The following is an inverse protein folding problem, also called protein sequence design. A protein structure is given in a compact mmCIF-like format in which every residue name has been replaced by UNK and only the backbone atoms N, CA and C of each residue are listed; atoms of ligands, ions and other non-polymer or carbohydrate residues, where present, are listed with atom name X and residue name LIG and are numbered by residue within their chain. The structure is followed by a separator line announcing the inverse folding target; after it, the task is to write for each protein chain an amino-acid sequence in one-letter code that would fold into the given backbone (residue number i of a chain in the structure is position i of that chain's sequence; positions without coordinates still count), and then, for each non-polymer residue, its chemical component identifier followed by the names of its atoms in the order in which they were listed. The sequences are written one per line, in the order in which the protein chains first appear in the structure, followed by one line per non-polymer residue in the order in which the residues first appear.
data_IF_014669891646
#
_entry.id   IF_014669891646
#
_cell.length_a   1.000
_cell.length_b   1.000
_cell.length_c   1.000
_cell.angle_alpha   90.00
_cell.angle_beta   90.00
_cell.angle_gamma   90.00
#
_symmetry.space_group_name_H-M   'P 1'
#
loop_
_entity.id
_entity.type
_entity.pdbx_description
1 polymer ?
#
# COMPACT_ATOMS: atom_id res chain seq x y z
N UNK A 1 -13.91 -23.88 1.57
CA UNK A 1 -13.19 -22.58 0.38
C UNK A 1 -11.57 -22.79 0.99
N UNK A 2 -10.79 -23.10 0.04
CA UNK A 2 -9.43 -22.72 0.49
C UNK A 2 -9.07 -21.53 0.85
N UNK A 3 -8.33 -21.17 1.62
CA UNK A 3 -7.62 -19.74 1.64
C UNK A 3 -6.09 -19.82 1.21
N UNK A 4 -5.67 -18.19 0.59
CA UNK A 4 -4.30 -18.59 -0.32
C UNK A 4 -3.68 -18.46 0.87
N UNK A 5 -2.44 -19.10 0.83
CA UNK A 5 -1.27 -18.90 1.26
C UNK A 5 -0.08 -17.82 0.78
N UNK A 6 0.43 -17.26 1.50
CA UNK A 6 1.26 -16.15 1.67
C UNK A 6 2.40 -16.39 2.49
N UNK A 7 3.79 -16.50 1.52
CA UNK A 7 4.74 -16.42 2.37
C UNK A 7 5.74 -15.51 1.99
N UNK A 8 6.39 -14.63 3.58
CA UNK A 8 7.28 -13.54 3.59
C UNK A 8 8.86 -14.29 3.44
N UNK A 9 9.42 -13.75 2.24
CA UNK A 9 10.58 -14.40 1.78
C UNK A 9 11.81 -12.93 2.19
N UNK A 10 12.70 -13.76 2.46
CA UNK A 10 13.62 -12.68 2.39
C UNK A 10 15.13 -13.40 2.21
N UNK A 11 15.89 -13.35 0.89
CA UNK A 11 17.14 -14.25 0.49
C UNK A 11 18.15 -14.16 1.38
N UNK A 12 18.50 -14.84 1.72
CA UNK A 12 20.01 -15.02 2.29
C UNK A 12 20.85 -13.86 2.14
N UNK A 13 21.08 -14.15 0.63
CA UNK A 13 22.76 -13.47 -0.19
C UNK A 13 21.45 -12.06 -0.55
N UNK A 14 20.90 -11.60 -0.34
CA UNK A 14 20.62 -10.12 -0.84
C UNK A 14 20.73 -9.15 0.97
N UNK A 15 20.11 -8.17 0.74
CA UNK A 15 20.06 -7.06 1.53
C UNK A 15 18.63 -7.71 2.62
N UNK A 16 18.73 -7.38 3.63
CA UNK A 16 18.00 -7.84 4.57
C UNK A 16 17.11 -6.89 4.70
N UNK A 17 15.79 -6.88 5.18
CA UNK A 17 14.75 -5.67 5.44
C UNK A 17 15.23 -4.66 6.38
N UNK A 18 15.26 -3.34 6.49
CA UNK A 18 15.63 -2.73 7.36
C UNK A 18 13.85 -2.11 7.85
N UNK A 19 12.83 -2.72 7.52
CA UNK A 19 11.47 -1.95 8.52
C UNK A 19 10.70 -3.13 8.39
N UNK A 20 9.63 -3.39 8.52
CA UNK A 20 8.76 -4.11 9.30
C UNK A 20 7.97 -4.43 7.99
N UNK A 21 8.51 -5.05 6.64
CA UNK A 21 8.38 -5.83 5.66
C UNK A 21 8.79 -6.43 4.81
N UNK A 22 8.91 -7.59 4.59
CA UNK A 22 9.63 -8.58 3.98
C UNK A 22 9.97 -8.21 2.53
N UNK A 23 11.40 -9.00 1.97
CA UNK A 23 12.13 -8.29 0.72
C UNK A 23 11.03 -9.04 -0.33
N UNK A 24 10.35 -9.99 -0.05
CA UNK A 24 9.48 -11.08 -1.37
C UNK A 24 8.46 -11.36 -0.64
N UNK A 25 6.94 -11.74 -0.87
CA UNK A 25 6.16 -12.08 -1.08
C UNK A 25 5.51 -13.18 -1.94
N UNK A 26 5.79 -14.11 -1.53
CA UNK A 26 4.50 -15.64 -2.37
C UNK A 26 3.86 -15.95 -2.05
N UNK A 27 2.27 -15.88 -3.19
CA UNK A 27 1.27 -16.15 -3.22
C UNK A 27 1.12 -17.62 -3.96
N UNK A 28 0.43 -18.46 -3.05
CA UNK A 28 0.15 -19.61 -3.44
C UNK A 28 -1.43 -20.20 -3.11
N UNK A 29 -2.19 -20.78 -4.43
CA UNK A 29 -3.27 -20.84 -4.25
C UNK A 29 -3.96 -19.85 -4.53
N UNK A 30 -3.66 -18.75 -4.97
CA UNK A 30 -5.18 -17.66 -5.55
C UNK A 30 -6.10 -17.80 -6.80
N UNK A 31 -6.63 -18.02 -7.06
CA UNK A 31 -7.82 -17.55 -8.18
C UNK A 31 -8.14 -16.45 -8.63
N UNK A 32 -8.30 -15.26 -7.85
CA UNK A 32 -8.22 -13.97 -8.09
C UNK A 32 -7.43 -12.81 -7.76
N UNK A 33 -7.13 -11.98 -8.72
CA UNK A 33 -5.87 -10.82 -8.43
C UNK A 33 -6.92 -9.69 -8.76
N UNK A 34 -6.20 -8.76 -8.30
CA UNK A 34 -7.12 -7.43 -8.04
C UNK A 34 -6.04 -6.20 -7.86
N UNK A 35 -5.69 -5.66 -9.32
CA UNK A 35 -4.90 -4.85 -9.61
C UNK A 35 -5.30 -3.30 -9.07
N UNK A 36 -4.75 -2.57 -8.26
CA UNK A 36 -5.54 -1.60 -7.38
C UNK A 36 -4.91 -0.27 -8.43
N UNK A 37 -5.66 0.51 -9.14
CA UNK A 37 -4.69 1.74 -9.53
C UNK A 37 -4.21 2.47 -8.53
N UNK A 38 -3.16 3.48 -9.11
CA UNK A 38 -2.96 4.48 -7.98
C UNK A 38 -4.00 5.16 -7.34
N UNK A 39 -4.53 4.74 -6.40
CA UNK A 39 -5.14 5.89 -5.14
C UNK A 39 -5.02 7.34 -4.64
N UNK A 40 -5.45 8.25 -5.23
CA UNK A 40 -5.20 9.50 -4.70
C UNK A 40 -6.14 9.86 -3.39
N UNK A 41 -5.13 10.70 -3.00
CA UNK A 41 -5.34 11.40 -1.35
C UNK A 41 -6.93 12.98 -1.43
N UNK A 42 -8.20 12.02 -2.28
CA UNK A 42 -9.36 12.85 -2.37
C UNK A 42 -10.35 12.37 -2.17
N UNK A 43 -11.47 12.83 -1.50
CA UNK A 43 -12.62 12.49 -0.97
C UNK A 43 -13.63 12.43 -2.01
N UNK A 44 -14.46 11.50 -2.17
CA UNK A 44 -15.52 11.35 -3.47
C UNK A 44 -16.25 12.37 -3.80
N UNK A 45 -16.02 13.29 -2.70
CA UNK A 45 -16.87 14.35 -3.53
C UNK A 45 -15.68 15.74 -4.13
N UNK A 46 -14.80 15.48 -4.19
CA UNK A 46 -13.68 15.92 -4.60
C UNK A 46 -12.59 16.69 -4.01
N UNK A 47 -13.26 16.82 -2.36
CA UNK A 47 -12.12 17.53 -1.83
C UNK A 47 -11.09 17.02 -1.21
N UNK A 48 -10.06 17.78 -1.05
CA UNK A 48 -8.30 17.43 -0.99
C UNK A 48 -7.50 17.61 0.61
N UNK A 49 -7.63 16.74 1.77
CA UNK A 49 -7.02 17.58 2.63
C UNK A 49 -5.37 18.23 2.45
N UNK A 50 -5.28 19.53 3.63
CA UNK A 50 -4.13 20.05 3.34
C UNK A 50 -2.76 19.33 3.97
N UNK A 51 -3.05 18.62 5.29
CA UNK A 51 -1.57 17.75 5.85
C UNK A 51 -1.85 16.77 5.40
N UNK A 52 -0.11 16.30 4.85
CA UNK A 52 0.20 14.99 4.67
C UNK A 52 -0.64 14.02 5.30
N UNK A 53 -0.38 13.75 6.72
CA UNK A 53 -1.32 12.83 7.32
C UNK A 53 -2.41 12.42 6.95
N UNK A 54 -3.19 13.46 6.80
CA UNK A 54 -4.86 13.24 6.80
C UNK A 54 -4.57 12.90 5.22
N UNK A 55 -3.82 13.35 4.15
CA UNK A 55 -4.30 12.65 2.69
C UNK A 55 -3.57 10.97 2.64
N UNK A 56 -2.45 11.00 3.61
CA UNK A 56 -2.15 9.52 3.54
C UNK A 56 -3.35 8.73 4.09
N UNK A 57 -3.53 8.97 5.13
CA UNK A 57 -4.94 8.54 5.65
C UNK A 57 -6.36 8.25 4.64
N UNK A 58 -6.54 9.52 3.74
CA UNK A 58 -7.23 8.95 2.86
C UNK A 58 -7.12 8.26 1.80
N UNK A 59 -5.80 8.18 1.26
CA UNK A 59 -4.87 7.43 0.16
C UNK A 59 -5.03 5.42 0.53
N UNK A 60 -5.09 5.49 1.66
CA UNK A 60 -5.43 4.18 2.33
C UNK A 60 -6.72 3.80 2.24
N UNK A 61 -7.47 5.05 2.66
CA UNK A 61 -8.59 4.45 2.97
C UNK A 61 -9.35 4.04 1.39
N UNK A 62 -9.08 4.88 0.42
CA UNK A 62 -9.34 4.72 -0.69
C UNK A 62 -9.03 3.17 -1.81
N UNK A 63 -7.34 3.04 -0.91
CA UNK A 63 -7.49 1.66 -1.40
C UNK A 63 -8.39 0.76 -0.80
N UNK A 64 -8.52 0.41 0.55
CA UNK A 64 -9.71 -0.45 1.22
C UNK A 64 -10.52 -0.39 0.78
N UNK A 65 -11.65 0.94 0.08
CA UNK A 65 -13.25 0.59 -0.63
C UNK A 65 -12.51 0.06 -1.94
N UNK A 66 -11.28 -0.03 -2.55
CA UNK A 66 -11.44 -0.91 -3.86
C UNK A 66 -11.20 -2.53 -3.34
N UNK A 67 -10.36 -2.83 -2.54
CA UNK A 67 -10.53 -3.89 -2.19
C UNK A 67 -11.82 -4.49 -1.10
N UNK A 68 -12.26 -3.48 -0.45
CA UNK A 68 -13.82 -4.13 -0.37
C UNK A 68 -14.91 -4.14 -1.39
N UNK A 69 -14.82 -3.07 -2.58
CA UNK A 69 -15.86 -3.18 -3.71
C UNK A 69 -15.46 -5.05 -4.35
N UNK A 70 -14.28 -5.48 -4.07
CA UNK A 70 -13.80 -7.07 -4.90
C UNK A 70 -14.15 -7.79 -3.28
N UNK A 71 -14.72 -7.77 -2.21
CA UNK A 71 -15.10 -8.40 -1.64
C UNK A 71 -13.98 -9.17 -1.00
N UNK A 72 -12.75 -8.00 -0.53
CA UNK A 72 -11.42 -7.77 -0.60
C UNK A 72 -11.44 -7.17 0.99
N UNK A 73 -10.32 -7.87 1.83
CA UNK A 73 -9.63 -6.91 3.07
C UNK A 73 -8.37 -6.25 2.45
N UNK A 74 -7.87 -5.74 3.51
CA UNK A 74 -6.37 -5.83 3.88
C UNK A 74 -5.41 -6.84 3.85
N UNK A 75 -5.99 -7.59 4.42
CA UNK A 75 -5.39 -9.37 4.60
C UNK A 75 -4.85 -9.96 3.42
N UNK A 76 -5.66 -8.92 2.06
CA UNK A 76 -5.43 -9.97 0.95
C UNK A 76 -4.55 -9.40 0.51
N UNK A 77 -3.81 -7.70 0.97
CA UNK A 77 -2.74 -7.21 0.42
C UNK A 77 -1.03 -7.73 -0.18
N UNK A 78 -0.94 -7.41 -1.68
CA UNK A 78 0.65 -8.72 -1.56
C UNK A 78 1.29 -7.90 -1.89
N UNK A 79 1.47 -7.08 -2.82
CA UNK A 79 2.21 -5.83 -2.78
C UNK A 79 1.50 -4.09 -2.99
N UNK A 80 2.53 -3.05 -2.30
CA UNK A 80 2.00 -2.00 -2.28
C UNK A 80 3.09 -0.91 -2.54
N UNK A 81 2.96 -0.37 -4.00
CA UNK A 81 3.97 0.87 -3.98
C UNK A 81 3.40 2.30 -3.30
N UNK A 82 3.75 2.82 -2.43
CA UNK A 82 3.45 4.49 -2.06
C UNK A 82 4.82 5.38 -2.93
N UNK A 83 3.82 6.13 -3.53
CA UNK A 83 4.65 7.15 -4.34
C UNK A 83 4.72 8.90 -3.20
N UNK A 84 5.65 9.23 -3.16
CA UNK A 84 5.98 10.56 -2.07
C UNK A 84 6.61 11.43 -2.68
N UNK A 85 5.81 12.49 -2.74
CA UNK A 85 6.26 13.84 -3.48
C UNK A 85 7.49 14.87 -3.07
N UNK A 86 8.02 13.81 -1.84
CA UNK A 86 8.91 14.66 -1.15
C UNK A 86 9.44 13.98 0.25
N UNK A 87 10.81 13.77 0.18
CA UNK A 87 11.20 12.99 1.14
C UNK A 87 10.92 13.77 2.82
N UNK A 88 10.84 14.71 2.98
CA UNK A 88 10.43 15.45 3.86
C UNK A 88 9.30 14.56 4.47
N UNK A 89 8.24 13.81 4.05
CA UNK A 89 7.38 13.34 4.45
C UNK A 89 7.55 11.76 4.97
N UNK A 90 8.49 11.30 4.52
CA UNK A 90 9.16 9.84 5.27
C UNK A 90 8.58 9.28 6.54
N UNK A 91 8.54 10.34 7.52
CA UNK A 91 8.56 9.57 8.75
C UNK A 91 6.74 9.19 8.77
N UNK A 92 6.23 10.42 8.80
CA UNK A 92 4.90 10.34 8.80
C UNK A 92 4.27 9.05 7.81
N UNK A 93 4.90 8.93 7.12
CA UNK A 93 4.46 8.25 5.36
C UNK A 93 4.38 6.44 6.54
N UNK A 94 5.64 6.24 6.96
CA UNK A 94 5.69 5.16 8.02
C UNK A 94 4.71 4.84 8.90
N UNK A 95 4.51 5.86 9.61
CA UNK A 95 3.64 5.67 10.93
C UNK A 95 2.33 5.82 10.34
N UNK A 96 1.60 6.34 9.65
CA UNK A 96 0.55 5.75 8.54
C UNK A 96 0.46 4.57 8.20
N UNK A 97 1.26 3.98 7.45
CA UNK A 97 1.71 2.28 6.73
C UNK A 97 1.45 1.64 7.93
N UNK A 98 2.09 2.24 8.99
CA UNK A 98 2.34 0.69 9.93
C UNK A 98 0.83 0.51 10.88
N UNK A 99 0.44 1.61 10.76
CA UNK A 99 -1.24 1.94 11.49
C UNK A 99 -2.38 1.16 10.58
N UNK A 100 -1.79 1.10 9.31
CA UNK A 100 -3.08 0.35 8.31
C UNK A 100 -2.60 -0.96 8.08
N UNK A 101 -1.36 -1.37 8.07
CA UNK A 101 -1.18 -2.46 7.26
C UNK A 101 -0.80 -3.57 8.85
N UNK A 102 0.15 -3.32 9.61
CA UNK A 102 0.51 -3.92 11.10
C UNK A 102 1.21 -4.92 10.76
N UNK A 103 1.00 -5.85 10.92
CA UNK A 103 1.89 -7.19 10.80
C UNK A 103 1.48 -7.80 9.46
N UNK A 104 0.66 -7.57 8.66
CA UNK A 104 0.00 -8.02 7.32
C UNK A 104 1.92 -8.34 6.62
N UNK A 105 1.86 -9.49 6.37
CA UNK A 105 3.01 -9.43 5.09
C UNK A 105 3.19 -9.04 3.51
N UNK A 106 3.11 -7.75 3.47
CA UNK A 106 2.82 -6.95 2.26
C UNK A 106 4.58 -6.32 1.51
N UNK A 107 4.80 -7.14 0.55
CA UNK A 107 5.71 -6.45 -0.40
C UNK A 107 5.43 -4.99 -0.49
N UNK A 108 6.52 -4.03 0.01
CA UNK A 108 6.62 -2.35 -0.27
C UNK A 108 7.58 -1.75 -1.08
N UNK A 109 7.00 -1.13 -1.96
CA UNK A 109 7.96 -0.22 -2.40
C UNK A 109 8.07 1.50 -2.15
N UNK A 110 8.74 1.95 -1.96
CA UNK A 110 8.17 3.96 -1.59
C UNK A 110 9.56 4.21 -2.60
N UNK A 111 9.02 5.73 -3.84
CA UNK A 111 9.53 6.30 -4.51
C UNK A 111 9.20 7.33 -3.93
N UNK A 112 10.37 7.99 -4.40
CA UNK A 112 10.10 9.94 -4.34
C UNK A 112 9.83 10.16 -5.84
N UNK A 113 9.15 11.21 -5.63
CA UNK A 113 8.66 11.23 -7.17
C UNK A 113 7.39 12.55 -7.64
N UNK A 114 7.37 13.07 -8.22
CA UNK A 114 6.41 13.86 -8.72
C UNK A 114 5.12 13.13 -8.75
N UNK A 115 3.77 13.91 -8.32
CA UNK A 115 2.76 13.23 -8.73
C UNK A 115 2.24 13.75 -9.17
N UNK A 116 0.74 13.46 -10.20
CA UNK A 116 0.16 14.13 -11.04
C UNK A 116 -0.48 15.45 -10.89
N UNK A 117 -0.97 15.60 -9.72
CA UNK A 117 -1.32 17.13 -9.73
C UNK A 117 -0.55 17.59 -7.79
N UNK A 118 0.27 18.83 -8.41
CA UNK A 118 1.21 19.13 -6.62
C UNK A 118 0.37 18.92 -5.76
N UNK A 119 -0.30 19.42 -5.87
CA UNK A 119 -1.36 19.33 -4.48
C UNK A 119 -1.66 18.03 -3.52
N UNK A 120 -1.07 16.91 -4.59
CA UNK A 120 -1.62 15.68 -3.84
C UNK A 120 0.09 15.55 -3.58
N UNK A 121 0.28 14.58 -2.31
CA UNK A 121 1.22 14.68 -1.68
C UNK A 121 1.78 13.19 -1.59
N UNK A 122 1.00 12.07 -2.11
CA UNK A 122 1.44 10.81 -2.27
C UNK A 122 0.32 10.14 -3.02
N UNK A 123 0.75 9.25 -3.59
CA UNK A 123 -0.47 8.16 -4.39
C UNK A 123 -0.11 6.62 -3.95
N UNK A 124 -1.32 5.58 -3.73
CA UNK A 124 -0.85 4.28 -3.47
C UNK A 124 -1.49 3.56 -4.77
N UNK A 125 -0.73 2.43 -4.87
CA UNK A 125 -0.96 1.31 -5.87
C UNK A 125 -1.11 0.03 -5.46
N UNK A 126 -1.34 -0.78 -4.96
CA UNK A 126 -1.54 -2.13 -4.76
C UNK A 126 -2.07 -3.33 -5.52
N UNK A 127 -1.65 -4.64 -5.22
CA UNK A 127 -2.15 -5.95 -5.75
C UNK A 127 -3.06 -6.95 -4.61
N UNK A 128 -3.86 -7.50 -4.35
CA UNK A 128 -4.13 -8.32 -3.34
C UNK A 128 -4.55 -9.53 -4.75
N UNK A 129 -4.99 -10.78 -3.80
CA UNK A 129 -4.95 -11.62 -4.01
C UNK A 129 -6.16 -12.57 -3.47
N UNK A 130 -7.01 -13.26 -3.67
CA UNK A 130 -7.93 -14.48 -2.98
C UNK A 130 -8.18 -16.06 -4.04
#
# INVERSE_FOLDING_TARGET
MTAIEKRALNAPDAVQPTGAYPQAVEVVGAKRLLFVSGQIPVHADGTLPREFKEQAQLAWANVEAQLCAAGMSLDNLVKVTIFLSDRAYHLENREVRRAVLGDRPVALTVIITGIFDPAWLLEIEAVAAA
#
